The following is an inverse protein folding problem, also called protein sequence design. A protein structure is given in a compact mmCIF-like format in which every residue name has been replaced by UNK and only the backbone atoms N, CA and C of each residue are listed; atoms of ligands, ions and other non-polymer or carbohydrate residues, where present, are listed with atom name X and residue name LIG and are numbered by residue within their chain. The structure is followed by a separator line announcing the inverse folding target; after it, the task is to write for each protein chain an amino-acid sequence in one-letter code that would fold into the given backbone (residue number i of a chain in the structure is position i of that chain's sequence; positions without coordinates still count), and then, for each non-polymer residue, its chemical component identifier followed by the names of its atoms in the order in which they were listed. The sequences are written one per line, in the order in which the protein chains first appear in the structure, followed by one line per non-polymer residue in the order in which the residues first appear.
data_IF_417639680619
#
_entry.id   IF_417639680619
#
_cell.length_a   1.000
_cell.length_b   1.000
_cell.length_c   1.000
_cell.angle_alpha   90.00
_cell.angle_beta   90.00
_cell.angle_gamma   90.00
#
_symmetry.space_group_name_H-M   'P 1'
#
loop_
_entity.id
_entity.type
_entity.pdbx_description
1 polymer ?
#
# COMPACT_ATOMS: atom_id res chain seq x y z
N UNK A 1 -12.81 -20.74 32.12
CA UNK A 1 -12.08 -20.34 30.74
C UNK A 1 -11.77 -18.97 30.84
N UNK A 2 -10.43 -18.76 31.01
CA UNK A 2 -10.04 -17.20 31.34
C UNK A 2 -9.94 -16.79 29.52
N UNK A 3 -10.55 -15.47 29.51
CA UNK A 3 -10.26 -14.80 28.51
C UNK A 3 -8.97 -13.80 28.21
N UNK A 4 -8.25 -14.71 27.24
CA UNK A 4 -6.77 -13.81 27.11
C UNK A 4 -7.13 -12.74 26.15
N UNK A 5 -7.49 -11.42 27.10
CA UNK A 5 -7.77 -10.16 26.69
C UNK A 5 -6.59 -9.16 27.63
N UNK A 6 -5.15 -9.51 27.69
CA UNK A 6 -4.47 -8.17 28.17
C UNK A 6 -2.69 -8.41 27.62
N UNK A 7 -2.92 -8.62 26.03
CA UNK A 7 -2.21 -8.12 25.10
C UNK A 7 -1.77 -6.47 25.22
N UNK A 8 -0.91 -5.80 25.46
CA UNK A 8 -0.94 -4.43 25.82
C UNK A 8 -1.42 -3.56 24.41
N UNK A 9 -2.91 -3.43 24.34
CA UNK A 9 -2.76 -2.22 23.77
C UNK A 9 -2.05 -1.01 24.04
N UNK A 10 -1.35 -0.55 24.19
CA UNK A 10 -0.64 1.32 24.33
C UNK A 10 -1.62 1.58 23.11
N UNK A 11 -2.77 2.16 23.29
CA UNK A 11 -3.66 2.67 22.26
C UNK A 11 -2.92 3.58 22.01
N UNK A 12 -3.24 3.96 20.23
CA UNK A 12 -2.87 4.56 18.91
C UNK A 12 -2.80 6.23 19.67
N UNK A 13 -4.05 6.50 20.53
CA UNK A 13 -4.10 7.66 21.44
C UNK A 13 -2.16 8.62 22.50
N UNK A 14 -1.76 7.35 22.49
CA UNK A 14 -1.05 7.22 23.63
C UNK A 14 0.59 7.48 22.84
N UNK A 15 0.95 6.63 21.70
CA UNK A 15 1.72 6.18 20.54
C UNK A 15 1.45 7.73 20.34
N UNK A 16 0.58 8.56 19.27
CA UNK A 16 0.46 9.74 19.02
C UNK A 16 0.92 11.00 20.01
N UNK A 17 0.35 10.83 21.14
CA UNK A 17 0.69 11.85 21.98
C UNK A 17 2.58 11.64 22.59
N UNK A 18 2.96 10.48 22.90
CA UNK A 18 4.21 10.77 23.26
C UNK A 18 5.14 10.86 22.28
N UNK A 19 5.05 10.86 20.84
CA UNK A 19 5.93 11.14 19.25
C UNK A 19 5.92 12.96 19.18
N UNK A 20 4.09 13.08 19.54
CA UNK A 20 4.02 14.82 19.28
C UNK A 20 4.31 15.71 20.58
N UNK A 21 4.78 15.11 22.19
CA UNK A 21 5.52 15.84 22.99
C UNK A 21 6.82 15.82 22.78
N UNK A 22 7.30 14.50 22.05
CA UNK A 22 8.47 14.90 21.71
C UNK A 22 9.02 15.79 20.70
N UNK A 23 8.11 16.03 19.57
CA UNK A 23 8.84 16.79 18.40
C UNK A 23 8.24 18.23 19.06
N UNK A 24 7.64 18.83 19.73
CA UNK A 24 7.41 19.90 20.60
C UNK A 24 8.40 20.22 21.20
N UNK A 25 9.33 19.37 21.57
CA UNK A 25 10.84 19.61 22.18
C UNK A 25 12.13 19.87 21.39
N UNK A 26 11.71 19.49 20.00
CA UNK A 26 12.43 19.80 18.96
C UNK A 26 12.36 20.41 17.87
N UNK A 27 11.38 21.14 17.58
CA UNK A 27 11.01 21.86 16.65
C UNK A 27 11.62 23.24 16.43
N UNK A 28 13.06 23.61 17.16
CA UNK A 28 13.66 24.74 17.04
C UNK A 28 15.16 24.16 16.61
N UNK A 29 15.85 22.91 16.08
CA UNK A 29 16.82 22.35 16.09
C UNK A 29 16.60 21.82 14.39
N UNK A 30 16.33 22.60 13.72
CA UNK A 30 17.05 22.12 12.23
C UNK A 30 18.67 22.28 12.37
N UNK A 31 19.22 21.00 12.24
CA UNK A 31 21.05 21.15 12.30
C UNK A 31 21.28 21.76 11.01
N UNK A 32 22.29 23.02 11.27
CA UNK A 32 22.44 23.45 10.17
C UNK A 32 23.45 22.64 9.35
N UNK A 33 24.08 22.57 8.28
CA UNK A 33 25.51 22.22 7.78
C UNK A 33 26.67 22.26 8.30
N UNK A 34 26.60 23.38 9.79
CA UNK A 34 27.81 23.42 10.91
C UNK A 34 27.56 22.72 11.34
N UNK A 35 26.89 22.47 12.31
CA UNK A 35 26.16 21.63 13.21
C UNK A 35 27.00 19.85 12.81
N UNK A 36 26.44 19.84 11.31
CA UNK A 36 27.11 18.24 11.12
C UNK A 36 28.63 18.25 10.82
N UNK A 37 29.59 19.45 10.65
CA UNK A 37 30.80 19.46 10.79
C UNK A 37 31.22 19.35 12.09
N UNK A 38 30.79 19.80 12.88
CA UNK A 38 30.70 19.93 15.10
C UNK A 38 30.56 18.40 15.62
N UNK A 39 29.90 17.22 14.89
CA UNK A 39 30.01 16.20 15.04
C UNK A 39 31.34 15.46 14.66
N UNK A 40 32.21 15.89 13.79
CA UNK A 40 33.23 15.51 13.11
C UNK A 40 34.75 15.67 14.32
N UNK A 41 34.41 16.99 15.20
CA UNK A 41 35.63 16.88 15.63
C UNK A 41 36.23 17.65 17.05
N UNK A 42 34.99 17.01 17.27
CA UNK A 42 35.12 17.12 19.03
C UNK A 42 33.88 16.06 20.13
N UNK A 43 34.53 14.94 20.51
CA UNK A 43 34.17 14.13 21.50
C UNK A 43 32.87 13.71 21.92
N UNK A 44 32.01 13.69 20.67
CA UNK A 44 30.56 12.86 20.68
C UNK A 44 30.51 11.62 21.08
N UNK A 45 30.05 11.48 22.10
CA UNK A 45 30.01 10.27 22.83
C UNK A 45 29.22 9.40 21.83
N UNK A 46 29.97 8.53 21.64
CA UNK A 46 29.16 8.24 20.22
C UNK A 46 28.08 6.94 20.92
N UNK A 47 27.04 7.21 20.63
CA UNK A 47 25.52 7.35 21.02
C UNK A 47 25.57 5.92 20.46
N UNK A 48 25.57 4.46 21.55
CA UNK A 48 25.83 3.20 20.89
C UNK A 48 24.30 3.15 20.74
N UNK A 49 23.86 3.08 19.30
CA UNK A 49 22.82 2.82 18.77
C UNK A 49 21.60 1.95 19.66
N UNK A 50 22.29 0.51 19.79
CA UNK A 50 21.79 -0.12 20.94
C UNK A 50 21.10 0.25 22.22
N UNK A 51 21.80 1.22 22.85
CA UNK A 51 21.47 2.00 23.84
C UNK A 51 20.08 2.57 23.78
N UNK A 52 19.61 3.56 22.71
CA UNK A 52 18.74 4.21 23.02
C UNK A 52 18.00 3.82 21.84
N UNK A 53 17.88 2.57 20.95
CA UNK A 53 16.93 2.42 19.93
C UNK A 53 15.85 0.96 20.73
N UNK A 54 15.16 1.77 21.08
CA UNK A 54 13.86 0.57 21.77
C UNK A 54 13.00 0.13 20.67
N UNK A 55 12.80 -1.02 20.31
CA UNK A 55 11.90 -2.08 19.56
C UNK A 55 10.71 -1.71 19.74
N UNK A 56 10.34 -1.50 20.77
CA UNK A 56 8.97 -0.80 21.30
C UNK A 56 8.21 0.01 20.44
N UNK A 57 9.64 1.20 19.80
CA UNK A 57 9.64 2.48 19.21
C UNK A 57 8.90 2.15 17.84
N UNK A 58 9.40 1.07 17.15
CA UNK A 58 9.47 0.27 16.04
C UNK A 58 7.69 -0.08 15.24
N UNK A 59 7.27 -0.70 16.88
CA UNK A 59 5.82 -1.30 16.88
C UNK A 59 5.13 0.10 16.88
N UNK A 60 4.61 0.97 17.77
CA UNK A 60 4.72 1.87 17.56
C UNK A 60 4.35 2.93 16.22
N UNK A 61 5.22 2.80 15.53
CA UNK A 61 5.47 3.60 14.21
C UNK A 61 4.72 2.84 13.32
N UNK A 62 5.15 1.49 13.10
CA UNK A 62 4.31 0.61 12.37
C UNK A 62 2.91 0.54 12.34
N UNK A 63 2.36 0.89 13.88
CA UNK A 63 0.92 0.98 13.87
C UNK A 63 0.61 2.50 13.77
N UNK A 64 1.38 3.58 13.50
CA UNK A 64 1.27 4.48 12.73
C UNK A 64 0.90 4.65 11.03
N UNK A 65 2.24 4.08 10.39
CA UNK A 65 1.83 3.64 9.26
C UNK A 65 1.38 3.06 8.78
N UNK A 66 0.47 1.70 9.64
CA UNK A 66 -0.47 0.84 8.91
C UNK A 66 -1.80 1.43 8.56
N UNK A 67 -2.20 3.04 8.90
CA UNK A 67 -3.51 3.63 8.69
C UNK A 67 -3.13 4.39 7.12
N UNK A 68 -1.83 4.28 6.72
CA UNK A 68 -1.87 5.01 5.12
C UNK A 68 -1.26 3.21 4.20
N UNK A 69 -0.77 2.90 4.29
CA UNK A 69 0.09 1.73 3.56
C UNK A 69 -0.39 -0.11 3.92
N UNK A 70 -1.32 0.05 4.86
CA UNK A 70 -1.45 -1.61 4.95
C UNK A 70 -0.14 -2.47 6.05
N UNK A 71 -0.72 -3.27 7.00
CA UNK A 71 0.31 -3.85 7.72
C UNK A 71 0.81 -4.85 7.18
N UNK A 72 0.42 -5.31 6.15
CA UNK A 72 0.94 -6.26 5.00
C UNK A 72 1.85 -5.73 4.47
N UNK A 73 2.04 -5.20 3.93
CA UNK A 73 3.11 -4.18 2.85
C UNK A 73 4.21 -3.86 4.09
N UNK A 74 4.38 -3.46 5.22
CA UNK A 74 5.17 -2.92 5.92
C UNK A 74 5.84 -4.12 6.85
N UNK A 75 5.00 -5.11 6.81
CA UNK A 75 5.63 -6.25 7.60
C UNK A 75 6.42 -7.10 6.25
N UNK A 76 6.11 -7.12 5.53
CA UNK A 76 6.57 -7.95 4.26
C UNK A 76 8.05 -6.99 3.55
N UNK A 77 7.94 -6.14 4.02
CA UNK A 77 9.25 -4.71 3.48
C UNK A 77 10.56 -5.50 4.22
N UNK A 78 9.65 -5.34 6.14
CA UNK A 78 10.64 -5.55 6.66
C UNK A 78 11.18 -7.30 6.93
N UNK A 79 10.54 -8.12 6.58
CA UNK A 79 10.62 -9.73 6.68
C UNK A 79 11.80 -9.77 5.20
N UNK A 80 11.42 -8.97 3.86
CA UNK A 80 12.84 -8.91 3.33
C UNK A 80 14.18 -8.74 3.16
N UNK A 81 13.71 -7.70 4.17
CA UNK A 81 14.88 -6.29 4.73
C UNK A 81 16.38 -7.53 5.53
N UNK A 82 15.30 -8.06 6.49
CA UNK A 82 15.77 -8.69 7.63
C UNK A 82 16.26 -10.09 6.80
N UNK A 83 15.86 -10.60 5.91
CA UNK A 83 16.23 -11.76 4.98
C UNK A 83 17.39 -11.19 4.12
N UNK A 84 17.16 -10.39 3.75
CA UNK A 84 18.85 -10.11 2.80
C UNK A 84 19.85 -9.48 4.07
N UNK A 85 19.54 -9.16 5.26
CA UNK A 85 20.45 -9.23 6.29
C UNK A 85 20.85 -10.80 6.65
N UNK A 86 20.63 -11.50 6.42
CA UNK A 86 20.55 -13.08 6.36
C UNK A 86 20.14 -13.62 8.12
N UNK A 87 19.25 -12.86 8.58
CA UNK A 87 18.53 -12.95 9.71
C UNK A 87 17.81 -14.22 9.51
N UNK A 88 18.09 -15.34 10.59
CA UNK A 88 17.18 -16.66 10.36
C UNK A 88 15.58 -16.32 10.75
N UNK A 89 14.79 -17.17 9.84
CA UNK A 89 13.78 -17.25 10.05
C UNK A 89 12.58 -17.00 11.76
N UNK A 90 13.66 -18.00 12.43
CA UNK A 90 12.68 -17.60 14.13
C UNK A 90 13.45 -15.99 14.57
N UNK A 91 14.27 -15.67 14.35
CA UNK A 91 14.72 -14.44 15.05
C UNK A 91 13.53 -12.87 14.05
N UNK A 92 13.27 -13.44 13.02
CA UNK A 92 12.47 -12.89 12.37
C UNK A 92 10.99 -13.12 12.83
N UNK A 93 10.43 -14.06 13.10
CA UNK A 93 9.07 -14.27 14.01
C UNK A 93 9.05 -13.64 15.65
N UNK A 94 10.15 -13.68 16.39
CA UNK A 94 10.37 -13.23 17.16
C UNK A 94 10.66 -12.06 17.53
N UNK A 95 11.19 -11.24 16.63
CA UNK A 95 10.91 -9.48 16.36
C UNK A 95 9.49 -9.23 15.71
N UNK A 96 8.93 -10.02 15.13
CA UNK A 96 7.39 -9.63 14.37
C UNK A 96 6.77 -9.68 15.45
N UNK A 97 6.59 -10.88 16.02
CA UNK A 97 6.03 -10.62 17.63
C UNK A 97 6.18 -10.07 18.27
N UNK A 98 7.35 -8.80 18.76
CA UNK A 98 7.60 -8.32 19.18
C UNK A 98 6.65 -6.66 19.16
N UNK A 99 6.81 -6.47 17.75
CA UNK A 99 6.57 -5.44 17.06
C UNK A 99 5.04 -5.09 16.66
N UNK A 100 4.07 -6.59 16.32
CA UNK A 100 2.80 -6.46 16.20
C UNK A 100 2.75 -6.55 14.60
N UNK A 101 3.69 -7.06 14.31
CA UNK A 101 3.64 -7.60 12.83
C UNK A 101 3.17 -8.54 12.28
N UNK A 102 2.73 -8.52 10.64
CA UNK A 102 2.70 -9.91 10.37
C UNK A 102 3.24 -11.14 10.88
N UNK A 103 2.96 -12.30 10.90
CA UNK A 103 4.15 -13.36 11.31
C UNK A 103 5.11 -13.75 10.15
N UNK A 104 6.51 -14.50 10.39
CA UNK A 104 7.43 -14.79 9.66
C UNK A 104 6.57 -15.65 8.25
N UNK A 105 6.00 -16.09 8.79
CA UNK A 105 5.29 -17.67 7.58
C UNK A 105 4.24 -16.49 6.64
N UNK A 106 3.40 -15.57 7.26
CA UNK A 106 2.89 -15.30 6.81
C UNK A 106 3.30 -14.10 6.01
N UNK A 107 4.46 -13.24 6.08
CA UNK A 107 5.26 -12.35 5.63
C UNK A 107 5.91 -12.95 4.55
N UNK A 108 6.15 -14.14 4.98
CA UNK A 108 7.02 -14.75 3.95
C UNK A 108 6.03 -15.04 2.64
N UNK A 109 4.86 -15.75 2.78
CA UNK A 109 4.00 -16.26 1.50
C UNK A 109 3.86 -15.14 0.69
N UNK A 110 3.76 -13.84 1.43
CA UNK A 110 3.77 -12.73 0.99
C UNK A 110 4.76 -12.12 0.00
N UNK A 111 5.86 -12.05 0.77
CA UNK A 111 6.73 -11.93 -0.24
C UNK A 111 7.19 -12.37 -1.17
N UNK A 112 6.43 -13.96 -1.47
CA UNK A 112 7.02 -14.73 -2.58
C UNK A 112 6.06 -14.26 -3.53
N UNK A 113 4.81 -13.78 -3.23
CA UNK A 113 3.52 -13.57 -4.23
C UNK A 113 4.02 -11.81 -4.75
N UNK A 114 4.96 -11.23 -3.89
CA UNK A 114 5.29 -9.77 -3.89
C UNK A 114 6.67 -10.04 -5.27
N UNK A 115 7.59 -10.97 -4.98
CA UNK A 115 8.75 -11.40 -5.77
C UNK A 115 8.32 -11.99 -6.97
N UNK A 116 7.16 -12.81 -7.58
CA UNK A 116 6.61 -13.56 -8.33
C UNK A 116 5.73 -12.35 -9.17
N UNK A 117 6.14 -10.77 -8.66
CA UNK A 117 5.34 -10.03 -9.87
C UNK A 117 3.56 -9.94 -9.54
N UNK A 118 2.70 -10.75 -9.11
CA UNK A 118 1.67 -11.27 -8.41
C UNK A 118 1.09 -9.89 -7.55
N UNK A 119 0.91 -9.08 -8.04
CA UNK A 119 0.31 -7.77 -7.11
C UNK A 119 -0.60 -7.86 -7.21
N UNK A 120 -1.38 -8.70 -7.90
CA UNK A 120 -2.72 -8.31 -7.54
C UNK A 120 -3.37 -9.33 -6.08
N UNK A 121 -3.08 -10.46 -6.04
CA UNK A 121 -2.80 -11.29 -5.29
C UNK A 121 -2.39 -10.28 -3.83
N UNK A 122 -1.05 -9.58 -3.82
CA UNK A 122 -0.67 -9.12 -3.14
C UNK A 122 -1.90 -8.02 -2.17
N UNK A 123 -2.05 -7.23 -3.24
CA UNK A 123 -3.20 -6.44 -2.88
C UNK A 123 -4.37 -6.16 -2.14
N UNK A 124 -4.57 -7.42 -2.85
CA UNK A 124 -6.08 -8.44 -2.80
C UNK A 124 -6.45 -8.42 -1.19
N UNK A 125 -6.78 -7.47 0.08
CA UNK A 125 -6.98 -8.44 1.54
C UNK A 125 -8.48 -9.15 1.70
N UNK A 126 -8.11 -10.01 0.85
CA UNK A 126 -9.24 -11.46 0.88
C UNK A 126 -9.40 -11.73 2.50
N UNK A 127 -9.19 -11.72 3.12
CA UNK A 127 -10.10 -11.60 4.98
C UNK A 127 -11.15 -10.53 4.74
N UNK A 128 -12.58 -10.46 4.86
CA UNK A 128 -13.81 -10.27 5.43
C UNK A 128 -13.59 -9.30 6.49
N UNK A 129 -12.55 -8.15 6.32
CA UNK A 129 -12.36 -7.44 7.18
C UNK A 129 -13.16 -6.09 6.79
N UNK A 130 -13.89 -5.52 6.59
CA UNK A 130 -14.56 -4.43 5.92
C UNK A 130 -14.23 -3.61 4.84
N UNK A 131 -14.83 -4.66 4.02
CA UNK A 131 -14.74 -3.49 2.63
C UNK A 131 -14.47 -2.29 2.31
N UNK A 132 -13.18 -1.66 2.32
CA UNK A 132 -13.37 -0.40 1.53
C UNK A 132 -13.88 -0.56 0.40
N UNK A 133 -14.91 0.73 0.91
CA UNK A 133 -15.91 1.21 -0.50
C UNK A 133 -14.83 1.04 -1.60
N UNK A 134 -15.30 0.29 -2.52
CA UNK A 134 -14.65 0.74 -3.60
C UNK A 134 -15.23 1.62 -4.47
N UNK A 135 -14.39 2.56 -5.21
CA UNK A 135 -15.03 3.77 -5.72
C UNK A 135 -16.52 3.15 -6.71
N UNK A 136 -16.78 2.23 -7.04
CA UNK A 136 -17.51 1.53 -7.38
C UNK A 136 -18.92 1.25 -6.72
N UNK A 137 -18.57 1.06 -5.16
CA UNK A 137 -19.62 0.83 -4.05
C UNK A 137 -20.18 2.51 -3.90
N UNK A 138 -19.26 3.34 -4.41
CA UNK A 138 -19.82 4.99 -4.38
C UNK A 138 -20.54 5.60 -5.57
N UNK A 139 -19.73 4.69 -6.83
CA UNK A 139 -20.68 5.11 -8.53
C UNK A 139 -20.75 3.90 -8.92
N UNK A 140 -21.60 2.93 -8.58
CA UNK A 140 -22.30 1.91 -9.29
C UNK A 140 -22.46 2.36 -10.69
N UNK A 141 -23.18 3.28 -11.05
CA UNK A 141 -23.48 3.88 -12.22
C UNK A 141 -22.24 3.37 -13.65
N UNK A 142 -20.97 4.07 -12.79
CA UNK A 142 -19.89 4.21 -13.78
C UNK A 142 -19.46 2.82 -13.50
N UNK A 143 -19.56 2.08 -13.02
CA UNK A 143 -18.71 0.56 -13.07
C UNK A 143 -20.01 0.24 -14.39
N UNK A 144 -21.00 -0.12 -14.35
CA UNK A 144 -21.75 -0.37 -15.63
C UNK A 144 -21.38 0.14 -16.92
N UNK A 145 -21.33 1.56 -16.74
CA UNK A 145 -21.02 2.25 -17.95
C UNK A 145 -19.63 1.73 -18.62
N UNK A 146 -18.55 1.54 -17.35
CA UNK A 146 -17.33 1.31 -17.54
C UNK A 146 -17.02 0.00 -18.29
N UNK A 147 -17.67 -0.65 -17.62
CA UNK A 147 -17.75 -2.09 -17.99
C UNK A 147 -17.63 -2.24 -19.61
N UNK A 148 -19.70 -1.92 -19.81
CA UNK A 148 -19.85 -2.28 -21.19
C UNK A 148 -18.95 -1.44 -22.30
N UNK A 149 -18.12 0.00 -21.85
CA UNK A 149 -17.17 0.43 -22.78
C UNK A 149 -15.75 -0.31 -22.99
N UNK A 150 -15.74 -1.24 -21.75
CA UNK A 150 -14.21 -2.16 -21.97
C UNK A 150 -14.65 -3.10 -22.69
N UNK A 151 -16.12 -3.91 -22.79
CA UNK A 151 -16.29 -4.42 -23.71
C UNK A 151 -16.65 -4.73 -25.20
N UNK A 152 -17.24 -3.30 -25.33
CA UNK A 152 -17.52 -2.63 -26.59
C UNK A 152 -16.06 -2.46 -27.56
N UNK A 153 -15.14 -1.93 -26.78
CA UNK A 153 -14.25 -1.39 -27.09
C UNK A 153 -12.90 -2.29 -27.41
N UNK A 154 -12.97 -3.53 -26.26
CA UNK A 154 -12.46 -4.95 -26.61
C UNK A 154 -12.94 -5.57 -28.02
N UNK A 155 -13.91 -5.69 -28.54
CA UNK A 155 -15.04 -6.11 -29.35
C UNK A 155 -14.53 -5.30 -30.99
N UNK A 156 -14.37 -4.15 -30.74
CA UNK A 156 -14.01 -3.29 -31.99
C UNK A 156 -12.83 -3.93 -32.91
N UNK A 157 -12.81 -3.80 -33.77
CA UNK A 157 -12.18 -3.91 -35.20
C UNK A 157 -10.75 -3.45 -35.14
N UNK A 158 -10.84 -2.04 -34.30
CA UNK A 158 -9.39 -1.19 -33.66
C UNK A 158 -8.90 -1.66 -32.91
N UNK A 159 -7.54 -1.97 -32.56
CA UNK A 159 -7.00 -2.58 -31.25
C UNK A 159 -6.18 -1.97 -30.75
N UNK A 160 -6.87 -0.38 -30.64
CA UNK A 160 -6.30 0.81 -29.84
C UNK A 160 -6.70 0.63 -28.51
N UNK A 161 -7.34 -0.22 -27.73
CA UNK A 161 -7.84 0.19 -26.42
C UNK A 161 -7.06 -0.38 -25.42
N UNK A 162 -6.73 0.46 -24.18
CA UNK A 162 -5.94 0.02 -23.54
C UNK A 162 -6.43 0.48 -21.80
N UNK A 163 -5.78 0.27 -20.90
CA UNK A 163 -6.24 0.90 -19.75
C UNK A 163 -6.38 2.20 -19.29
N UNK A 164 -5.60 3.19 -20.13
CA UNK A 164 -5.20 4.41 -20.15
C UNK A 164 -6.85 5.00 -20.91
N UNK A 165 -7.01 4.85 -21.96
CA UNK A 165 -8.67 5.02 -22.41
C UNK A 165 -9.39 4.49 -21.54
N UNK A 166 -9.99 3.65 -21.11
CA UNK A 166 -10.70 3.14 -19.59
C UNK A 166 -10.30 4.47 -18.37
N UNK A 167 -9.34 4.82 -18.31
CA UNK A 167 -9.00 5.21 -16.97
C UNK A 167 -9.51 6.84 -17.30
N UNK A 168 -9.56 7.43 -18.53
CA UNK A 168 -10.24 8.44 -19.54
C UNK A 168 -12.04 8.70 -18.96
N UNK A 169 -12.49 7.75 -20.08
CA UNK A 169 -13.63 7.09 -19.38
C UNK A 169 -13.92 7.16 -18.54
N UNK A 170 -13.84 6.79 -17.02
CA UNK A 170 -14.14 6.62 -15.92
C UNK A 170 -14.11 8.23 -15.50
N UNK A 171 -13.33 9.14 -15.86
CA UNK A 171 -13.05 10.65 -14.82
C UNK A 171 -13.97 11.29 -16.00
N UNK A 172 -13.69 11.09 -17.23
CA UNK A 172 -15.19 12.34 -17.71
C UNK A 172 -16.33 11.71 -17.58
N UNK A 173 -16.55 10.45 -17.08
CA UNK A 173 -18.38 9.96 -16.67
C UNK A 173 -18.15 10.42 -15.13
N UNK A 174 -17.15 10.58 -14.15
CA UNK A 174 -17.36 10.96 -12.92
C UNK A 174 -17.51 12.16 -12.19
N UNK A 175 -16.82 13.24 -13.33
CA UNK A 175 -17.38 14.75 -13.87
C UNK A 175 -17.85 14.88 -14.25
N UNK A 176 -19.12 14.45 -15.33
CA UNK A 176 -20.01 14.73 -15.45
C UNK A 176 -21.39 14.12 -14.68
N UNK A 177 -21.26 13.09 -13.52
CA UNK A 177 -22.07 12.84 -12.70
C UNK A 177 -22.20 13.49 -11.10
N UNK A 178 -20.58 14.51 -11.27
CA UNK A 178 -20.80 14.83 -9.93
C UNK A 178 -21.25 16.47 -9.86
N UNK A 179 -21.56 16.57 -11.23
CA UNK A 179 -21.44 18.27 -11.79
C UNK A 179 -19.97 19.18 -10.82
N UNK A 180 -18.84 18.23 -10.97
CA UNK A 180 -17.76 19.14 -10.83
C UNK A 180 -16.89 19.45 -11.57
N UNK A 181 -16.43 20.35 -11.72
CA UNK A 181 -15.17 21.23 -12.55
C UNK A 181 -14.06 20.40 -12.35
N UNK A 182 -13.11 20.10 -13.59
CA UNK A 182 -12.30 19.41 -13.84
C UNK A 182 -11.08 20.65 -13.42
N UNK A 183 -10.29 20.57 -12.58
CA UNK A 183 -9.20 21.37 -12.72
C UNK A 183 -8.18 21.00 -14.08
N UNK A 184 -7.51 21.52 -14.63
CA UNK A 184 -6.37 20.81 -15.58
C UNK A 184 -5.26 20.13 -15.10
N UNK A 185 -5.06 20.60 -13.84
CA UNK A 185 -3.66 20.39 -12.76
C UNK A 185 -4.12 18.35 -12.09
N UNK A 186 -5.84 18.64 -11.99
CA UNK A 186 -6.35 17.25 -11.63
C UNK A 186 -5.77 15.37 -11.86
N UNK A 187 -5.12 14.99 -11.54
CA UNK A 187 -4.56 13.60 -11.74
C UNK A 187 -6.23 13.20 -12.12
N UNK A 188 -6.23 12.12 -12.83
CA UNK A 188 -7.15 10.57 -13.16
C UNK A 188 -7.95 10.40 -11.76
N UNK A 189 -9.17 10.57 -11.61
CA UNK A 189 -9.76 10.10 -10.85
C UNK A 189 -9.90 8.60 -10.38
N UNK A 190 -9.12 7.99 -11.36
CA UNK A 190 -9.18 6.75 -11.50
C UNK A 190 -7.64 6.28 -12.08
N UNK A 191 -6.36 5.82 -11.20
CA UNK A 191 -5.15 5.72 -12.08
C UNK A 191 -5.36 4.53 -13.22
N UNK A 192 -4.31 4.75 -14.14
CA UNK A 192 -4.44 3.67 -15.12
C UNK A 192 -4.15 2.02 -14.36
N UNK A 193 -3.15 1.98 -13.29
CA UNK A 193 -3.01 0.92 -12.74
C UNK A 193 -4.73 0.30 -11.97
N UNK A 194 -5.15 1.37 -11.74
CA UNK A 194 -6.24 0.92 -10.93
C UNK A 194 -7.08 0.28 -12.20
N UNK A 195 -7.24 1.02 -12.61
CA UNK A 195 -8.34 0.38 -14.21
C UNK A 195 -7.86 -0.74 -14.63
N UNK A 196 -6.13 -1.05 -14.80
CA UNK A 196 -5.85 -2.51 -15.16
C UNK A 196 -6.43 -3.84 -14.25
N UNK A 197 -6.70 -3.32 -13.17
CA UNK A 197 -7.18 -4.36 -12.06
C UNK A 197 -8.45 -4.64 -11.97
N UNK A 198 -9.49 -3.40 -12.22
CA UNK A 198 -10.90 -3.40 -12.51
C UNK A 198 -11.22 -3.98 -14.02
N UNK A 199 -10.21 -4.13 -15.24
CA UNK A 199 -10.63 -4.90 -16.00
C UNK A 199 -10.24 -6.29 -15.98
N UNK A 200 -9.13 -6.82 -15.30
CA UNK A 200 -8.87 -8.04 -14.92
C UNK A 200 -10.30 -8.65 -13.56
N UNK A 201 -10.42 -7.99 -12.94
CA UNK A 201 -11.91 -7.82 -11.61
C UNK A 201 -13.33 -8.58 -12.84
N UNK A 202 -13.38 -7.65 -14.20
CA UNK A 202 -14.46 -7.57 -14.99
C UNK A 202 -14.19 -9.15 -16.03
N UNK A 203 -12.81 -10.09 -15.84
CA UNK A 203 -12.33 -11.42 -16.63
C UNK A 203 -11.60 -10.82 -18.15
N UNK A 204 -11.12 -9.51 -18.23
CA UNK A 204 -10.32 -9.44 -18.83
C UNK A 204 -9.07 -10.05 -19.14
N UNK A 205 -8.93 -10.49 -20.20
CA UNK A 205 -6.97 -11.29 -19.76
C UNK A 205 -6.24 -10.17 -20.68
N UNK A 206 -5.02 -10.42 -20.44
CA UNK A 206 -3.73 -9.70 -21.51
C UNK A 206 -2.85 -10.68 -21.38
N UNK A 207 -2.41 -10.48 -22.73
CA UNK A 207 -1.08 -11.57 -22.75
C UNK A 207 0.29 -10.89 -23.21
N UNK A 208 0.86 -12.45 -22.22
CA UNK A 208 2.34 -11.88 -22.10
C UNK A 208 2.84 -10.58 -22.69
N UNK A 209 3.36 -9.42 -22.08
CA UNK A 209 4.34 -8.32 -22.58
C UNK A 209 3.34 -7.05 -23.29
N UNK A 210 1.85 -7.50 -23.78
CA UNK A 210 0.67 -6.70 -23.89
C UNK A 210 -0.20 -5.91 -22.66
N UNK A 211 -0.27 -4.15 -23.29
CA UNK A 211 -0.64 -3.78 -22.52
C UNK A 211 -2.36 -3.53 -22.79
N UNK A 212 -2.59 -4.34 -24.11
CA UNK A 212 -3.79 -4.74 -23.96
C UNK A 212 -5.27 -5.75 -23.45
N UNK A 213 -6.09 -5.46 -23.02
CA UNK A 213 -6.68 -6.50 -22.93
C UNK A 213 -7.87 -6.76 -23.75
N UNK A 214 -7.95 -8.43 -23.39
CA UNK A 214 -9.42 -9.00 -24.13
C UNK A 214 -10.46 -9.93 -23.79
N UNK A 215 -11.40 -10.28 -23.73
CA UNK A 215 -12.37 -10.87 -23.19
C UNK A 215 -12.68 -12.10 -23.78
N UNK A 216 -12.81 -13.33 -23.19
CA UNK A 216 -12.80 -14.45 -24.29
C UNK A 216 -13.86 -14.28 -24.82
N UNK A 217 -14.14 -14.92 -25.82
CA UNK A 217 -15.77 -15.25 -26.28
C UNK A 217 -15.55 -13.61 -27.18
N UNK A 218 -15.11 -12.83 -26.84
CA UNK A 218 -15.49 -11.36 -28.03
C UNK A 218 -13.98 -11.63 -28.52
N UNK A 219 -13.60 -12.44 -28.57
CA UNK A 219 -11.89 -12.81 -30.11
C UNK A 219 -12.42 -12.55 -31.30
N UNK A 220 -11.46 -11.76 -31.80
CA UNK A 220 -11.67 -11.45 -33.09
C UNK A 220 -11.62 -12.85 -34.70
N UNK A 221 -13.21 -13.07 -34.67
CA UNK A 221 -13.13 -13.76 -36.21
C UNK A 221 -12.71 -12.56 -36.76
#
# INVERSE_FOLDING_TARGET
MPKLSKIRRKGRAYARKRWYDQSHSLENECLSEEDIKEYSDGNVEFIRFVDKFDVDHIGELLELINDKIGLRFVSVLLYMTMRYFGVTYDKCDEFFKRIGALTSKTAQKWANIFLCGDFDEFISEGRGGKHIPSFYDVFPDIELLAKDYAIQRCAAKAADFDAFELANFIDEKFYVLTAINKNPDDSLIRSVQSCRLDLRRWGARFEANSKRPYFEGHERE
#
